data_IF_746225669807
#
_entry.id   IF_746225669807
#
_cell.length_a   1.000
_cell.length_b   1.000
_cell.length_c   1.000
_cell.angle_alpha   90.00
_cell.angle_beta   90.00
_cell.angle_gamma   90.00
#
_symmetry.space_group_name_H-M   'P 1'
#
loop_
_entity.id
_entity.type
_entity.pdbx_description
1 polymer ?
#
# COMPACT_ATOMS: atom_id res chain seq x y z
N UNK A 1 -20.04 52.11 -13.34
CA UNK A 1 -19.44 50.58 -13.07
C UNK A 1 -20.04 49.73 -12.26
N UNK A 2 -20.28 48.64 -12.26
CA UNK A 2 -20.72 47.45 -11.70
C UNK A 2 -19.85 46.31 -11.67
N UNK A 3 -19.12 45.77 -10.59
CA UNK A 3 -18.23 44.65 -11.20
C UNK A 3 -19.05 43.29 -11.12
N UNK A 4 -18.53 42.13 -11.89
CA UNK A 4 -19.35 41.20 -11.81
C UNK A 4 -18.66 40.25 -11.16
N UNK A 5 -19.19 40.26 -9.75
CA UNK A 5 -18.96 39.06 -9.18
C UNK A 5 -20.00 37.86 -8.83
N UNK A 6 -19.97 37.08 -9.54
CA UNK A 6 -20.72 35.73 -9.72
C UNK A 6 -19.81 34.75 -10.74
N UNK A 7 -18.87 34.12 -10.36
CA UNK A 7 -18.14 32.51 -10.66
C UNK A 7 -18.28 31.91 -9.66
N UNK A 8 -19.35 31.46 -9.15
CA UNK A 8 -19.76 30.09 -8.35
C UNK A 8 -20.67 29.75 -8.55
N UNK A 9 -20.43 28.86 -9.50
CA UNK A 9 -21.57 27.63 -9.64
C UNK A 9 -20.98 26.48 -9.25
N UNK A 10 -21.65 26.29 -8.15
CA UNK A 10 -21.51 25.41 -6.82
C UNK A 10 -22.28 24.54 -7.64
N UNK A 11 -21.58 23.17 -8.53
CA UNK A 11 -22.45 22.12 -8.94
C UNK A 11 -23.40 21.42 -7.89
N UNK A 12 -24.18 21.61 -8.15
CA UNK A 12 -25.31 20.70 -7.32
C UNK A 12 -25.33 18.60 -7.70
N UNK A 13 -24.03 18.54 -7.87
CA UNK A 13 -24.14 17.31 -7.66
C UNK A 13 -24.44 16.54 -6.27
N UNK A 14 -25.47 16.10 -6.30
CA UNK A 14 -26.13 15.24 -5.01
C UNK A 14 -25.51 14.20 -4.74
N UNK A 15 -24.23 14.31 -3.90
CA UNK A 15 -23.49 13.58 -4.04
C UNK A 15 -23.98 12.40 -2.51
N UNK A 16 -24.56 11.42 -2.48
CA UNK A 16 -25.01 10.50 -1.72
C UNK A 16 -24.18 9.61 -0.86
N UNK A 17 -23.09 10.26 0.10
CA UNK A 17 -22.68 9.50 0.71
C UNK A 17 -23.26 8.02 2.23
N UNK A 18 -22.68 7.10 1.93
CA UNK A 18 -23.66 6.14 2.71
C UNK A 18 -23.02 6.22 3.76
N UNK A 19 -24.03 6.63 5.02
CA UNK A 19 -23.70 6.91 6.26
C UNK A 19 -23.51 5.30 6.56
N UNK A 20 -22.23 5.34 7.69
CA UNK A 20 -21.86 4.61 8.40
C UNK A 20 -22.62 4.62 9.73
N UNK A 21 -23.15 3.05 10.57
CA UNK A 21 -23.80 2.98 11.33
C UNK A 21 -22.90 3.17 12.25
N UNK A 22 -23.01 3.93 13.17
CA UNK A 22 -22.40 4.16 14.47
C UNK A 22 -22.05 3.29 15.44
N UNK A 23 -23.49 2.51 15.59
CA UNK A 23 -23.36 1.36 16.47
C UNK A 23 -22.69 0.11 16.77
N UNK A 24 -22.02 0.15 15.50
CA UNK A 24 -20.93 -0.74 15.26
C UNK A 24 -20.08 -0.71 16.00
N UNK A 25 -19.24 0.49 16.41
CA UNK A 25 -17.98 0.82 17.11
C UNK A 25 -18.56 0.83 18.32
N UNK A 26 -17.85 -0.47 18.99
CA UNK A 26 -18.32 -0.94 20.24
C UNK A 26 -16.63 -0.67 21.01
N UNK A 27 -17.02 -0.70 22.23
CA UNK A 27 -15.58 -1.05 23.15
C UNK A 27 -15.02 -2.13 23.63
N UNK A 28 -14.65 -3.00 22.32
CA UNK A 28 -14.10 -4.30 22.84
C UNK A 28 -12.92 -4.56 22.29
N UNK A 29 -11.99 -3.76 21.35
CA UNK A 29 -10.87 -3.94 21.35
C UNK A 29 -9.65 -3.71 22.74
N UNK A 30 -9.12 -4.83 22.82
CA UNK A 30 -8.36 -4.82 24.09
C UNK A 30 -7.77 -3.92 24.90
N UNK A 31 -6.71 -3.28 23.95
CA UNK A 31 -6.04 -1.89 23.77
C UNK A 31 -7.06 -0.74 24.15
N UNK A 32 -8.01 -0.42 23.69
CA UNK A 32 -9.60 0.06 24.44
C UNK A 32 -9.57 0.00 25.73
N UNK A 33 -10.22 -1.03 25.94
CA UNK A 33 -10.52 -1.26 27.55
C UNK A 33 -9.21 -1.36 28.08
N UNK A 34 -7.82 -1.78 28.06
CA UNK A 34 -6.52 -1.43 28.84
C UNK A 34 -6.26 0.06 28.64
N UNK A 35 -7.00 1.44 28.03
CA UNK A 35 -6.96 2.41 28.20
C UNK A 35 -7.55 2.53 29.36
N UNK A 36 -8.79 2.59 29.26
CA UNK A 36 -10.42 2.64 30.02
C UNK A 36 -10.11 1.95 31.55
N UNK A 37 -9.31 1.10 31.80
CA UNK A 37 -9.05 0.57 32.97
C UNK A 37 -7.43 1.84 33.45
N UNK A 38 -6.56 1.82 32.73
CA UNK A 38 -6.04 2.59 33.42
C UNK A 38 -6.26 3.84 33.91
N UNK A 39 -7.38 4.88 33.12
CA UNK A 39 -8.13 6.18 33.31
C UNK A 39 -8.59 5.52 34.83
N UNK A 40 -9.16 4.77 34.89
CA UNK A 40 -10.19 4.32 35.96
C UNK A 40 -9.21 4.51 37.31
N UNK A 41 -8.22 3.61 36.95
CA UNK A 41 -7.31 3.41 38.28
C UNK A 41 -6.82 4.91 38.98
N UNK A 42 -7.03 5.98 38.25
CA UNK A 42 -6.66 7.29 38.03
C UNK A 42 -7.99 7.87 38.53
N UNK A 43 -8.92 7.29 38.83
CA UNK A 43 -10.39 8.13 38.99
C UNK A 43 -10.80 8.92 37.93
N UNK A 44 -10.08 8.38 36.62
CA UNK A 44 -10.86 9.33 35.20
C UNK A 44 -11.65 8.58 34.55
N UNK A 45 -12.62 9.23 34.01
CA UNK A 45 -13.34 8.47 32.94
C UNK A 45 -13.26 9.30 31.80
N UNK A 46 -12.91 9.11 30.34
CA UNK A 46 -13.36 9.58 29.32
C UNK A 46 -14.26 9.31 28.09
N UNK A 47 -15.02 10.40 28.33
CA UNK A 47 -16.55 10.27 27.28
C UNK A 47 -16.38 10.32 25.96
N UNK A 48 -15.10 10.51 25.23
CA UNK A 48 -14.73 10.25 23.74
C UNK A 48 -14.21 9.00 23.31
N UNK A 49 -13.94 8.45 24.46
CA UNK A 49 -13.17 6.91 24.20
C UNK A 49 -13.91 5.84 22.92
N UNK A 50 -15.46 6.37 22.75
CA UNK A 50 -15.98 5.75 21.66
C UNK A 50 -16.04 6.02 20.56
N UNK A 51 -15.81 7.61 20.08
CA UNK A 51 -14.91 8.19 18.74
C UNK A 51 -14.05 7.50 18.40
N UNK A 52 -12.93 7.37 19.13
CA UNK A 52 -11.94 6.53 18.71
C UNK A 52 -11.77 5.26 18.33
N UNK A 53 -13.34 4.38 18.76
CA UNK A 53 -13.45 3.29 18.53
C UNK A 53 -13.29 2.41 16.95
N UNK A 54 -13.46 3.64 16.08
CA UNK A 54 -13.28 3.05 14.59
C UNK A 54 -12.06 2.96 14.29
N UNK A 55 -11.15 3.35 14.74
CA UNK A 55 -9.18 3.23 14.90
C UNK A 55 -8.92 2.02 14.79
N UNK A 56 -9.84 1.43 15.45
CA UNK A 56 -9.83 -0.34 16.08
C UNK A 56 -10.73 -0.97 15.71
N UNK A 57 -10.92 -0.89 14.35
CA UNK A 57 -12.11 -1.85 13.91
C UNK A 57 -11.08 -2.54 13.00
N UNK A 58 -11.36 -3.84 12.52
CA UNK A 58 -10.95 -4.97 11.84
C UNK A 58 -10.23 -4.63 10.48
N UNK A 59 -11.13 -3.56 9.77
CA UNK A 59 -10.95 -2.88 8.73
C UNK A 59 -9.76 -2.17 8.47
N UNK A 60 -9.69 -1.82 9.76
CA UNK A 60 -8.69 -0.50 9.77
C UNK A 60 -7.46 -0.65 10.33
N UNK A 61 -7.36 -1.68 12.10
CA UNK A 61 -6.38 -1.90 12.44
C UNK A 61 -5.93 -3.34 12.02
N UNK A 62 -4.76 -3.00 11.39
CA UNK A 62 -3.77 -4.21 11.40
C UNK A 62 -2.93 -4.12 11.97
N UNK A 63 -2.79 -5.71 12.43
CA UNK A 63 -1.94 -5.91 12.83
C UNK A 63 -0.15 -5.59 12.50
N UNK A 64 1.10 -5.41 13.07
CA UNK A 64 1.83 -5.32 12.27
C UNK A 64 2.46 -6.58 11.71
N UNK A 65 2.05 -8.16 12.21
CA UNK A 65 2.30 -8.93 11.41
C UNK A 65 1.48 -9.05 10.53
N UNK A 66 0.39 -8.77 10.44
CA UNK A 66 -0.95 -9.06 8.91
C UNK A 66 -0.55 -7.75 7.86
N UNK A 67 0.10 -6.78 8.67
CA UNK A 67 0.53 -5.74 7.36
C UNK A 67 2.71 -6.22 6.95
N UNK A 68 2.71 -6.82 7.03
CA UNK A 68 4.26 -7.74 6.93
C UNK A 68 3.83 -8.70 5.81
N UNK A 69 2.89 -10.13 6.66
CA UNK A 69 2.20 -10.46 5.53
C UNK A 69 1.32 -9.74 4.20
N UNK A 70 1.28 -8.79 4.28
CA UNK A 70 0.69 -7.87 3.33
C UNK A 70 1.29 -7.42 2.10
N UNK A 71 2.49 -6.70 2.80
CA UNK A 71 3.60 -6.17 2.00
C UNK A 71 4.46 -7.26 1.58
N UNK A 72 5.54 -7.88 2.47
CA UNK A 72 6.60 -8.97 2.18
C UNK A 72 6.00 -10.23 1.47
N UNK A 73 5.07 -10.97 2.38
CA UNK A 73 4.99 -12.48 1.58
C UNK A 73 3.87 -12.01 0.60
N UNK A 74 3.39 -11.47 0.15
CA UNK A 74 2.81 -11.14 -1.08
C UNK A 74 3.22 -10.66 -2.01
N UNK A 75 4.54 -9.93 -2.48
CA UNK A 75 5.51 -9.84 -3.00
C UNK A 75 6.93 -10.79 -3.30
N UNK A 76 6.89 -11.59 -2.59
CA UNK A 76 7.97 -12.70 -2.47
C UNK A 76 7.63 -13.49 -3.93
N UNK A 77 6.96 -14.13 -4.02
CA UNK A 77 7.04 -14.67 -5.28
C UNK A 77 7.16 -14.22 -6.65
N UNK A 78 6.74 -13.05 -7.04
CA UNK A 78 7.16 -11.96 -7.67
C UNK A 78 8.88 -11.39 -7.49
N UNK A 79 9.45 -11.52 -6.63
CA UNK A 79 10.61 -11.79 -6.35
C UNK A 79 11.24 -12.64 -6.73
N UNK A 80 11.20 -13.88 -6.50
CA UNK A 80 11.67 -15.23 -6.68
C UNK A 80 11.76 -15.37 -8.19
N UNK A 81 10.41 -15.74 -8.86
CA UNK A 81 10.48 -15.78 -9.94
C UNK A 81 11.57 -14.85 -10.78
N UNK A 82 11.92 -13.44 -10.45
CA UNK A 82 12.35 -12.65 -11.24
C UNK A 82 14.14 -13.05 -10.85
N UNK A 83 14.61 -13.32 -10.15
CA UNK A 83 15.68 -14.27 -8.99
C UNK A 83 15.94 -15.10 -10.19
N UNK A 84 15.01 -15.96 -10.59
CA UNK A 84 15.17 -17.64 -11.17
C UNK A 84 15.71 -17.19 -12.84
N UNK A 85 15.10 -15.74 -13.03
CA UNK A 85 14.89 -15.82 -14.29
C UNK A 85 16.76 -14.82 -14.65
N UNK A 86 16.76 -14.05 -13.68
CA UNK A 86 18.38 -13.77 -13.87
C UNK A 86 19.30 -14.61 -13.73
N UNK A 87 19.02 -15.75 -12.93
CA UNK A 87 19.85 -16.72 -12.71
C UNK A 87 19.82 -17.83 -14.37
N UNK A 88 18.87 -17.97 -14.88
CA UNK A 88 18.73 -18.17 -15.81
C UNK A 88 19.81 -17.59 -16.72
N UNK A 89 19.36 -16.80 -16.97
CA UNK A 89 19.85 -15.72 -18.27
C UNK A 89 21.20 -16.07 -17.69
N UNK A 90 22.18 -15.72 -17.04
CA UNK A 90 23.50 -15.64 -16.25
C UNK A 90 24.15 -16.96 -16.27
N UNK A 91 23.46 -18.29 -16.18
CA UNK A 91 23.92 -19.18 -16.95
C UNK A 91 23.67 -19.72 -18.60
N UNK A 92 22.84 -18.97 -19.08
CA UNK A 92 22.90 -19.18 -20.48
C UNK A 92 23.97 -18.34 -21.11
N UNK A 93 24.22 -17.01 -20.63
CA UNK A 93 25.20 -16.25 -21.28
C UNK A 93 26.35 -17.14 -20.68
N UNK A 94 26.97 -17.36 -19.67
CA UNK A 94 27.99 -17.75 -19.56
C UNK A 94 28.26 -19.72 -20.38
N UNK A 95 27.30 -20.27 -20.63
CA UNK A 95 27.64 -21.24 -21.55
C UNK A 95 27.52 -21.12 -23.44
N UNK A 96 27.39 -19.54 -23.61
CA UNK A 96 27.32 -19.31 -24.82
C UNK A 96 28.79 -19.38 -25.59
N UNK A 97 29.60 -20.21 -26.27
CA UNK A 97 31.19 -20.04 -27.03
C UNK A 97 31.22 -18.62 -27.49
N UNK A 98 32.50 -18.21 -26.93
CA UNK A 98 32.63 -16.95 -26.74
C UNK A 98 32.71 -16.37 -28.60
N UNK A 99 33.16 -17.88 -29.77
CA UNK A 99 32.99 -17.44 -30.83
C UNK A 99 31.70 -16.85 -31.32
N UNK A 100 30.55 -16.80 -31.50
CA UNK A 100 29.47 -16.30 -31.25
C UNK A 100 29.01 -15.07 -31.60
N UNK A 101 29.66 -14.78 -29.75
CA UNK A 101 29.69 -13.33 -29.62
C UNK A 101 30.85 -12.43 -30.26
N UNK A 102 31.94 -13.18 -30.60
CA UNK A 102 33.04 -12.12 -31.51
C UNK A 102 32.17 -12.00 -32.75
N UNK A 103 32.09 -12.96 -33.52
CA UNK A 103 31.21 -12.94 -34.56
C UNK A 103 30.30 -11.77 -34.58
N UNK A 104 29.46 -11.45 -33.72
CA UNK A 104 27.75 -10.82 -34.18
C UNK A 104 28.86 -9.03 -33.93
N UNK A 105 29.44 -9.44 -32.87
CA UNK A 105 30.27 -7.92 -32.83
C UNK A 105 31.17 -7.49 -33.73
N UNK A 106 31.54 -8.82 -34.40
CA UNK A 106 32.43 -7.77 -35.57
C UNK A 106 30.87 -7.57 -37.75
N UNK A 107 30.00 -8.72 -37.12
CA UNK A 107 28.95 -7.94 -38.01
C UNK A 107 27.92 -6.53 -37.80
N UNK A 108 28.12 -6.45 -36.25
CA UNK A 108 27.61 -4.91 -36.27
C UNK A 108 28.17 -3.93 -35.73
N UNK A 109 30.01 -4.14 -36.29
CA UNK A 109 30.83 -2.51 -36.79
C UNK A 109 31.07 -2.26 -38.14
N UNK A 110 30.11 -3.32 -39.00
CA UNK A 110 30.35 -3.04 -40.68
C UNK A 110 29.38 -2.65 -40.98
N UNK A 111 28.41 -3.07 -40.13
CA UNK A 111 26.86 -2.39 -40.12
C UNK A 111 27.06 -0.84 -40.33
N UNK A 112 27.66 -0.14 -39.18
CA UNK A 112 27.43 1.14 -38.83
C UNK A 112 28.62 2.37 -39.20
N UNK A 113 29.62 1.83 -40.89
CA UNK A 113 30.03 2.46 -41.09
C UNK A 113 30.06 2.85 -42.98
N UNK A 114 28.66 1.87 -43.04
CA UNK A 114 27.98 2.28 -44.02
C UNK A 114 26.97 3.45 -44.17
#
# INVERSE_FOLDING_TARGET
MRLTSSIYSHSDVKINWPKLDYRKYKLEHPDLIRHVERLRAIGLKDPWIRNYAWLYSPNVHETLWQTMRRTVLKKAPHGFVTALALTGLKVAYDRMPLSNLINHKAETSDTSTN
#
